data_IF_506475282480
#
_entry.id   IF_506475282480
#
_cell.length_a   1.000
_cell.length_b   1.000
_cell.length_c   1.000
_cell.angle_alpha   90.00
_cell.angle_beta   90.00
_cell.angle_gamma   90.00
#
_symmetry.space_group_name_H-M   'P 1'
#
loop_
_entity.id
_entity.type
_entity.pdbx_description
1 polymer ?
#
# COMPACT_ATOMS: atom_id res chain seq x y z
N UNK A 1 17.65 -5.84 -2.86
CA UNK A 1 17.44 -6.71 -3.75
C UNK A 1 15.89 -7.13 -3.91
N UNK A 2 15.08 -7.59 -4.38
CA UNK A 2 14.25 -8.55 -4.75
C UNK A 2 13.96 -9.31 -6.03
N UNK A 3 13.41 -11.02 -5.54
CA UNK A 3 12.97 -11.71 -6.44
C UNK A 3 12.23 -12.47 -6.56
N UNK A 4 12.33 -13.89 -7.04
CA UNK A 4 11.55 -15.30 -6.73
C UNK A 4 12.32 -16.60 -6.27
N UNK A 5 12.38 -17.74 -5.93
CA UNK A 5 12.61 -19.20 -5.78
C UNK A 5 11.73 -19.90 -5.34
N UNK A 6 12.61 -21.28 -6.04
CA UNK A 6 11.42 -22.00 -6.28
C UNK A 6 11.25 -23.33 -4.33
N UNK A 7 12.48 -22.85 -3.48
CA UNK A 7 12.90 -23.75 -2.58
C UNK A 7 12.91 -22.43 -1.53
N UNK A 8 13.44 -23.09 -0.50
CA UNK A 8 13.69 -22.19 0.64
C UNK A 8 15.49 -21.63 0.76
N UNK A 9 15.10 -19.90 0.72
CA UNK A 9 16.75 -19.76 0.93
C UNK A 9 17.03 -19.90 2.99
N UNK A 10 18.42 -19.91 3.02
CA UNK A 10 19.06 -19.52 4.20
C UNK A 10 18.07 -19.37 5.17
N UNK A 11 17.80 -19.56 6.25
CA UNK A 11 16.97 -19.58 7.37
C UNK A 11 15.53 -18.79 7.09
N UNK A 12 15.24 -19.19 5.95
CA UNK A 12 13.72 -18.80 5.47
C UNK A 12 13.07 -20.35 5.07
N UNK A 13 11.88 -20.09 5.02
CA UNK A 13 10.49 -21.47 4.76
C UNK A 13 10.23 -21.27 3.47
N UNK A 14 10.25 -21.88 2.29
CA UNK A 14 9.48 -21.91 1.08
C UNK A 14 7.62 -22.13 1.36
N UNK A 15 7.02 -21.32 0.46
CA UNK A 15 5.39 -21.79 0.81
C UNK A 15 4.46 -22.08 -0.63
N UNK A 16 4.57 -22.74 -1.68
CA UNK A 16 4.25 -23.51 -2.68
C UNK A 16 5.14 -23.55 -3.70
N UNK A 17 5.11 -23.37 -5.22
CA UNK A 17 6.04 -22.97 -6.27
C UNK A 17 7.14 -22.53 -6.43
N UNK A 18 6.62 -20.90 -6.20
CA UNK A 18 7.76 -19.78 -6.28
C UNK A 18 7.48 -19.07 -5.46
N UNK A 19 8.25 -18.63 -4.42
CA UNK A 19 8.08 -17.59 -2.89
C UNK A 19 8.85 -16.18 -3.73
N UNK A 20 8.27 -15.45 -3.32
CA UNK A 20 8.73 -13.94 -3.57
C UNK A 20 9.98 -14.00 -2.46
N UNK A 21 11.23 -12.96 -2.81
CA UNK A 21 12.15 -12.84 -1.50
C UNK A 21 12.85 -11.54 -1.72
N UNK A 22 12.95 -10.65 -0.75
CA UNK A 22 12.94 -9.15 -0.83
C UNK A 22 14.55 -9.40 0.20
N UNK A 23 16.23 -8.96 -0.36
CA UNK A 23 17.47 -8.89 0.59
C UNK A 23 18.26 -8.01 0.72
N UNK A 24 18.95 -7.67 1.81
CA UNK A 24 19.13 -5.96 2.05
C UNK A 24 20.62 -6.57 2.33
N UNK A 25 21.50 -6.04 2.28
CA UNK A 25 23.15 -6.21 1.99
C UNK A 25 23.54 -4.84 2.95
N UNK A 26 24.73 -4.58 3.77
CA UNK A 26 25.44 -3.57 3.62
C UNK A 26 26.30 -3.06 2.83
N UNK A 27 26.91 -2.17 2.80
CA UNK A 27 27.88 -1.68 1.92
C UNK A 27 29.03 -2.38 0.93
N UNK A 28 29.59 -3.65 2.12
CA UNK A 28 30.30 -4.43 2.26
C UNK A 28 30.10 -5.79 1.28
N UNK A 29 28.53 -6.02 1.20
CA UNK A 29 27.72 -6.59 0.63
C UNK A 29 27.86 -7.97 1.54
N UNK A 30 27.70 -7.92 2.78
CA UNK A 30 27.05 -8.82 4.20
C UNK A 30 25.82 -8.84 4.06
N UNK A 31 25.40 -9.87 4.22
CA UNK A 31 23.65 -10.14 4.22
C UNK A 31 23.24 -9.42 5.47
N UNK A 32 22.23 -8.88 5.35
CA UNK A 32 21.63 -8.10 7.05
C UNK A 32 20.51 -8.52 7.08
N UNK A 33 19.32 -9.02 6.10
CA UNK A 33 18.48 -9.52 6.42
C UNK A 33 17.67 -10.66 4.96
N UNK A 34 17.42 -11.73 4.87
CA UNK A 34 16.40 -12.06 4.21
C UNK A 34 14.89 -12.19 4.16
N UNK A 35 13.70 -11.85 3.39
CA UNK A 35 12.57 -12.13 3.61
C UNK A 35 12.03 -12.69 2.52
N UNK A 36 11.49 -14.23 2.70
CA UNK A 36 11.02 -15.29 1.37
C UNK A 36 9.62 -15.35 2.02
N UNK A 37 8.26 -15.18 0.95
CA UNK A 37 7.22 -14.93 1.41
C UNK A 37 6.78 -15.76 0.26
N UNK A 38 5.76 -16.35 0.62
CA UNK A 38 4.74 -17.23 -0.15
C UNK A 38 3.00 -17.14 0.34
N UNK A 39 2.26 -18.18 -0.66
CA UNK A 39 1.31 -18.33 -0.23
C UNK A 39 0.56 -19.99 -0.32
N UNK A 40 1.58 -20.63 -0.47
CA UNK A 40 1.33 -22.13 -1.28
C UNK A 40 1.07 -22.14 -2.71
N UNK A 41 0.65 -21.27 -3.69
CA UNK A 41 1.33 -20.78 -4.69
C UNK A 41 2.19 -20.25 -4.98
N UNK A 42 1.91 -19.59 -6.56
CA UNK A 42 3.15 -18.71 -7.10
C UNK A 42 3.43 -17.21 -6.51
N UNK A 43 3.92 -16.94 -6.10
CA UNK A 43 4.68 -15.31 -5.78
C UNK A 43 6.05 -14.93 -6.33
N UNK A 44 5.57 -14.11 -7.16
CA UNK A 44 6.71 -13.48 -7.96
C UNK A 44 7.17 -11.90 -7.50
N UNK A 45 8.37 -11.09 -7.19
CA UNK A 45 8.53 -9.98 -7.25
C UNK A 45 9.53 -9.47 -8.21
N UNK A 46 9.18 -8.32 -8.91
CA UNK A 46 9.74 -8.22 -9.83
C UNK A 46 10.40 -6.93 -9.88
N UNK A 47 9.53 -5.88 -8.91
CA UNK A 47 10.11 -4.41 -8.77
C UNK A 47 10.44 -4.07 -7.66
N UNK A 48 11.65 -2.96 -7.05
CA UNK A 48 12.17 -3.10 -5.61
C UNK A 48 12.52 -1.19 -5.64
N UNK A 49 12.21 -0.41 -4.67
CA UNK A 49 12.39 1.33 -4.85
C UNK A 49 12.04 0.95 -3.15
N UNK A 50 13.02 2.26 -2.92
CA UNK A 50 13.26 2.50 -1.46
C UNK A 50 13.60 4.32 -0.93
N UNK A 51 12.72 4.22 -0.04
CA UNK A 51 13.15 5.55 0.33
C UNK A 51 13.36 5.28 2.12
N UNK A 52 13.46 6.90 2.84
CA UNK A 52 13.72 7.28 3.93
C UNK A 52 12.92 6.74 4.76
N UNK A 53 11.37 5.79 4.59
CA UNK A 53 10.73 4.97 5.32
C UNK A 53 10.26 3.71 5.24
N UNK A 54 11.46 3.01 4.09
CA UNK A 54 11.37 1.70 4.17
C UNK A 54 11.84 1.16 2.72
N UNK A 55 11.72 -0.28 2.38
CA UNK A 55 11.63 -0.79 1.33
C UNK A 55 10.59 -1.65 0.65
N UNK A 56 10.29 -1.12 -0.34
CA UNK A 56 8.56 -1.40 -1.26
C UNK A 56 9.06 -2.33 -2.67
N UNK A 57 8.08 -3.62 -2.14
CA UNK A 57 8.45 -4.46 -3.41
C UNK A 57 7.20 -4.93 -4.22
N UNK A 58 7.05 -4.35 -5.76
CA UNK A 58 6.14 -4.44 -6.12
C UNK A 58 6.22 -6.30 -6.86
N UNK A 59 5.12 -6.69 -7.64
CA UNK A 59 5.31 -8.31 -8.06
C UNK A 59 3.53 -8.72 -8.76
N UNK A 60 3.81 -9.99 -8.49
CA UNK A 60 2.29 -10.25 -8.62
C UNK A 60 1.77 -11.75 -7.75
N UNK A 61 0.98 -12.30 -7.11
CA UNK A 61 0.62 -13.05 -6.50
C UNK A 61 -0.65 -13.96 -7.59
N UNK A 62 -0.55 -15.35 -7.49
CA UNK A 62 -1.32 -16.30 -7.92
C UNK A 62 -1.77 -16.73 -6.27
N UNK A 63 -3.61 -16.43 -5.67
CA UNK A 63 -3.82 -16.31 -4.84
C UNK A 63 -3.86 -15.62 -3.83
N UNK A 64 -3.98 -15.20 -2.38
CA UNK A 64 -4.19 -14.19 -1.58
C UNK A 64 -3.04 -14.27 -0.82
N UNK A 65 -2.69 -13.07 -0.73
CA UNK A 65 -1.48 -13.14 0.38
C UNK A 65 -2.15 -12.85 2.16
N UNK A 66 -1.50 -12.93 3.03
CA UNK A 66 -1.48 -12.81 4.21
C UNK A 66 -2.31 -11.43 4.84
N UNK A 67 -3.31 -11.73 4.70
CA UNK A 67 -4.38 -10.42 5.07
C UNK A 67 -5.00 -9.90 3.94
N UNK A 68 -4.67 -10.52 2.94
CA UNK A 68 -5.54 -9.84 1.35
C UNK A 68 -6.26 -10.77 1.08
N UNK A 69 -7.18 -10.35 -0.62
CA UNK A 69 -8.02 -11.17 -0.99
C UNK A 69 -7.66 -11.78 -2.22
N UNK A 70 -8.26 -12.51 -2.76
CA UNK A 70 -7.76 -12.89 -4.33
C UNK A 70 -8.97 -12.05 -5.19
N UNK A 71 -8.79 -11.62 -6.34
CA UNK A 71 -10.05 -11.18 -7.20
C UNK A 71 -9.36 -12.48 -8.54
N UNK A 72 -8.22 -12.58 -9.22
CA UNK A 72 -8.27 -13.11 -10.36
C UNK A 72 -7.14 -14.32 -10.40
N UNK A 73 -6.82 -14.63 -11.03
CA UNK A 73 -5.55 -15.48 -11.24
C UNK A 73 -4.30 -15.71 -11.13
N UNK A 74 -4.00 -13.70 -11.20
CA UNK A 74 -3.00 -13.12 -10.60
C UNK A 74 -3.32 -11.87 -10.65
N UNK A 75 -3.12 -11.77 -9.19
CA UNK A 75 -3.47 -10.20 -8.71
C UNK A 75 -1.94 -9.78 -8.45
N UNK A 76 -2.05 -7.75 -8.96
CA UNK A 76 -0.71 -7.25 -8.61
C UNK A 76 -0.56 -6.69 -7.10
N UNK A 77 0.77 -6.94 -6.75
CA UNK A 77 0.58 -6.90 -5.47
C UNK A 77 1.71 -5.80 -4.98
N UNK A 78 1.57 -5.01 -3.79
CA UNK A 78 2.93 -4.25 -3.65
C UNK A 78 3.10 -4.55 -1.49
N UNK A 79 4.28 -4.34 -1.46
CA UNK A 79 4.34 -4.60 -0.28
C UNK A 79 5.63 -3.75 0.67
N UNK A 80 5.43 -3.21 1.68
CA UNK A 80 6.51 -2.54 2.60
C UNK A 80 6.94 -3.07 3.57
N UNK A 81 8.32 -2.81 3.64
CA UNK A 81 9.07 -3.35 4.84
C UNK A 81 9.49 -1.90 5.75
N UNK A 82 9.70 -1.87 7.35
CA UNK A 82 10.74 -1.19 7.50
C UNK A 82 12.04 -1.65 7.46
N UNK A 83 13.28 -0.66 7.71
CA UNK A 83 14.70 -0.68 7.29
C UNK A 83 15.17 -2.14 7.85
N UNK A 84 14.64 -2.80 8.78
CA UNK A 84 14.61 -4.12 9.84
C UNK A 84 14.08 -5.09 9.29
N UNK A 85 13.54 -5.18 7.90
CA UNK A 85 12.61 -5.92 7.19
C UNK A 85 11.32 -6.52 8.10
N UNK A 86 10.89 -5.96 8.77
CA UNK A 86 10.04 -5.94 9.18
C UNK A 86 8.63 -5.61 8.18
N UNK A 87 7.53 -6.75 7.80
CA UNK A 87 6.70 -6.21 7.19
C UNK A 87 5.55 -5.05 7.73
N UNK A 88 5.50 -3.77 7.21
CA UNK A 88 4.93 -2.52 7.52
C UNK A 88 3.12 -2.73 6.84
N UNK A 89 3.31 -3.77 6.09
CA UNK A 89 1.80 -3.56 5.13
C UNK A 89 2.00 -4.53 3.99
N UNK A 90 0.76 -4.92 3.22
CA UNK A 90 0.96 -5.90 2.23
C UNK A 90 -0.13 -4.92 1.60
N UNK A 91 -0.61 -4.73 -0.04
CA UNK A 91 -1.79 -4.37 -0.41
C UNK A 91 -1.87 -5.41 -1.96
N UNK A 92 -2.89 -5.58 -2.14
CA UNK A 92 -2.99 -6.45 -3.44
C UNK A 92 -4.18 -6.31 -4.27
N UNK A 93 -4.30 -5.64 -5.23
CA UNK A 93 -5.07 -5.06 -6.40
C UNK A 93 -4.72 -6.28 -7.61
N UNK A 94 -6.08 -6.03 -8.05
CA UNK A 94 -6.40 -7.15 -8.92
C UNK A 94 -8.12 -6.91 -9.70
N UNK A 95 -8.37 -7.59 -10.61
CA UNK A 95 -9.27 -7.89 -11.56
C UNK A 95 -9.93 -9.40 -11.49
N UNK A 96 -10.52 -9.48 -11.84
CA UNK A 96 -11.13 -11.45 -11.78
C UNK A 96 -10.32 -11.84 -13.01
N UNK A 97 -8.98 -11.13 -13.57
CA UNK A 97 -8.06 -11.60 -14.91
C UNK A 97 -6.63 -11.96 -14.25
N UNK A 98 -5.69 -11.63 -15.20
CA UNK A 98 -4.72 -11.57 -14.70
C UNK A 98 -3.89 -9.94 -14.68
N UNK A 99 -3.33 -9.67 -13.33
CA UNK A 99 -2.62 -8.12 -13.26
C UNK A 99 -1.47 -8.21 -12.63
N UNK A 100 -0.20 -7.64 -12.88
CA UNK A 100 1.05 -7.91 -12.43
C UNK A 100 1.79 -6.44 -12.28
N UNK A 101 2.09 -6.36 -11.25
CA UNK A 101 2.84 -4.95 -10.86
C UNK A 101 4.49 -5.06 -11.40
N UNK A 102 5.12 -4.52 -12.14
CA UNK A 102 6.39 -5.10 -12.70
C UNK A 102 7.32 -4.09 -12.06
N UNK A 103 6.79 -2.77 -11.85
CA UNK A 103 7.70 -1.51 -11.11
C UNK A 103 7.27 -0.92 -10.06
N UNK A 104 7.80 -0.33 -9.01
CA UNK A 104 7.61 0.65 -7.88
C UNK A 104 8.44 1.52 -7.74
N UNK A 105 8.16 3.11 -7.43
CA UNK A 105 8.52 3.76 -7.63
C UNK A 105 7.63 5.11 -6.67
N UNK A 106 8.66 5.21 -5.33
CA UNK A 106 8.02 6.12 -4.05
C UNK A 106 8.85 7.19 -4.13
N UNK A 107 8.80 8.31 -3.81
CA UNK A 107 8.44 9.66 -3.59
C UNK A 107 8.03 10.12 -2.46
N UNK A 108 8.13 11.30 -1.85
CA UNK A 108 7.36 12.00 -0.45
C UNK A 108 5.99 12.43 -0.87
N UNK A 109 5.42 11.95 -1.77
CA UNK A 109 3.86 12.44 -2.01
C UNK A 109 3.32 10.66 -2.51
N UNK A 110 4.12 9.79 -2.44
CA UNK A 110 3.42 8.31 -2.63
C UNK A 110 4.06 7.17 -3.29
N UNK A 111 3.59 6.32 -3.19
CA UNK A 111 3.87 5.04 -3.85
C UNK A 111 3.33 5.07 -5.11
N UNK A 112 4.25 4.68 -6.48
CA UNK A 112 3.91 4.83 -8.15
C UNK A 112 4.32 3.33 -8.35
N UNK A 113 2.94 2.82 -8.88
CA UNK A 113 2.96 1.34 -9.30
C UNK A 113 2.79 1.39 -10.77
N UNK A 114 3.58 0.75 -11.64
CA UNK A 114 2.91 0.21 -13.16
C UNK A 114 3.49 -1.22 -13.69
N UNK A 115 2.42 -1.49 -14.40
CA UNK A 115 2.14 -3.27 -14.41
C UNK A 115 1.16 -3.04 -15.69
N UNK A 116 0.92 -4.32 -16.10
CA UNK A 116 -0.48 -4.58 -16.56
C UNK A 116 -1.60 -5.19 -16.33
N UNK A 117 -2.92 -5.18 -16.89
CA UNK A 117 -3.57 -5.67 -16.52
C UNK A 117 -4.62 -6.84 -17.95
N UNK A 118 -4.76 -7.96 -17.84
CA UNK A 118 -6.10 -8.15 -18.98
C UNK A 118 -7.33 -8.08 -18.72
N UNK A 119 -7.74 -7.81 -17.01
CA UNK A 119 -8.66 -7.33 -17.15
C UNK A 119 -9.21 -5.79 -16.95
N UNK A 120 -10.22 -5.18 -16.54
CA UNK A 120 -11.36 -3.82 -16.78
C UNK A 120 -10.75 -3.65 -15.04
N UNK A 121 -9.77 -2.25 -15.12
CA UNK A 121 -9.61 -1.80 -13.87
C UNK A 121 -11.09 -0.77 -13.43
N UNK A 122 -11.32 -0.88 -11.79
CA UNK A 122 -11.95 0.02 -11.87
C UNK A 122 -12.30 1.60 -12.62
N UNK A 123 -13.45 1.86 -12.89
CA UNK A 123 -13.84 3.39 -13.70
C UNK A 123 -12.80 2.47 -15.16
N UNK A 124 -12.63 1.65 -15.62
CA UNK A 124 -12.08 1.72 -16.95
C UNK A 124 -13.25 0.54 -17.63
N UNK A 125 -12.99 0.49 -19.07
CA UNK A 125 -13.43 -0.35 -20.30
C UNK A 125 -11.99 -1.08 -20.25
N UNK A 126 -12.33 -2.12 -20.18
CA UNK A 126 -11.39 -3.27 -21.04
C UNK A 126 -11.83 -3.19 -22.01
N UNK A 127 -10.67 -3.31 -23.48
CA UNK A 127 -10.65 -3.70 -24.60
C UNK A 127 -9.93 -5.38 -25.31
N UNK A 128 -9.82 -5.39 -23.86
CA UNK A 128 -9.16 -6.97 -24.32
C UNK A 128 -8.00 -7.38 -24.11
N UNK A 129 -6.84 -8.46 -23.84
CA UNK A 129 -5.48 -8.33 -23.85
C UNK A 129 -5.27 -7.64 -22.79
N UNK A 130 -3.41 -7.53 -22.39
CA UNK A 130 -3.08 -6.97 -21.65
C UNK A 130 -3.06 -5.37 -21.78
N UNK A 131 -3.70 -4.84 -20.97
CA UNK A 131 -3.22 -3.35 -20.96
C UNK A 131 -2.40 -2.54 -19.92
N UNK A 132 -1.65 -1.39 -20.00
CA UNK A 132 -0.66 -0.92 -19.29
C UNK A 132 -1.65 0.04 -17.96
N UNK A 133 -1.15 -0.37 -17.19
CA UNK A 133 -1.40 0.91 -15.96
C UNK A 133 -0.61 1.33 -15.27
N UNK A 134 -0.85 2.46 -14.67
CA UNK A 134 -0.64 3.47 -13.77
C UNK A 134 -1.02 3.33 -12.53
N UNK A 135 -0.49 3.27 -10.97
CA UNK A 135 -1.48 3.47 -9.95
C UNK A 135 -0.68 4.53 -9.30
N UNK A 136 -1.23 5.38 -8.11
CA UNK A 136 -0.50 6.08 -6.85
C UNK A 136 -1.52 5.38 -6.13
N UNK A 137 -0.23 5.10 -5.16
CA UNK A 137 -0.92 4.56 -3.25
C UNK A 137 -0.70 5.51 -2.85
N UNK A 138 -1.56 6.38 -2.49
CA UNK A 138 -1.37 6.87 -1.66
C UNK A 138 -1.39 6.90 -0.15
N UNK A 139 -0.50 7.41 0.93
CA UNK A 139 -0.63 7.35 2.21
C UNK A 139 -1.54 8.20 2.86
N UNK A 140 -3.01 7.50 2.58
CA UNK A 140 -3.85 8.30 3.50
C UNK A 140 -3.72 8.83 4.89
N UNK A 141 -3.50 10.16 5.02
CA UNK A 141 -2.35 10.61 6.45
C UNK A 141 -3.82 9.85 7.46
N UNK A 142 -3.94 10.02 8.58
CA UNK A 142 -4.66 10.01 9.63
C UNK A 142 -5.54 11.12 9.76
N UNK A 143 -4.83 11.82 9.20
CA UNK A 143 -5.49 13.90 9.09
C UNK A 143 -6.37 13.61 8.14
N UNK A 144 -6.39 12.94 6.71
CA UNK A 144 -7.17 13.01 6.19
C UNK A 144 -8.41 11.97 6.03
N UNK A 145 -8.27 10.96 6.66
CA UNK A 145 -9.22 10.36 7.11
C UNK A 145 -9.89 10.44 8.65
N UNK A 146 -9.55 11.69 9.25
CA UNK A 146 -10.39 12.73 10.20
C UNK A 146 -10.90 13.66 10.03
N UNK A 147 -10.46 13.97 8.64
CA UNK A 147 -11.39 15.25 7.69
C UNK A 147 -12.05 14.75 7.25
N UNK A 148 -12.05 13.41 6.39
CA UNK A 148 -13.03 13.06 6.21
C UNK A 148 -14.52 12.24 6.75
N UNK A 149 -13.91 11.65 7.46
CA UNK A 149 -15.06 11.60 8.73
C UNK A 149 -15.67 12.66 9.29
N UNK A 150 -15.05 13.73 9.34
CA UNK A 150 -15.68 14.82 9.94
C UNK A 150 -17.07 15.52 8.97
N UNK A 151 -16.20 15.79 7.23
CA UNK A 151 -16.93 15.86 6.68
C UNK A 151 -18.67 15.08 6.79
N UNK A 152 -18.35 13.91 6.49
CA UNK A 152 -19.38 12.39 6.48
C UNK A 152 -20.29 12.96 7.28
N UNK A 153 -20.25 13.27 8.71
CA UNK A 153 -20.73 13.51 10.15
C UNK A 153 -21.59 14.47 9.38
N UNK A 154 -20.92 15.89 9.32
CA UNK A 154 -21.71 17.05 9.06
C UNK A 154 -22.62 16.77 7.93
N UNK A 155 -22.47 16.23 7.01
CA UNK A 155 -23.37 16.31 5.77
C UNK A 155 -24.54 15.28 6.07
N UNK A 156 -23.91 14.72 6.84
CA UNK A 156 -25.35 13.43 7.28
C UNK A 156 -26.18 14.10 8.26
N UNK A 157 -25.83 14.85 9.36
CA UNK A 157 -26.68 15.62 10.21
C UNK A 157 -27.35 16.77 9.16
N UNK A 158 -26.81 17.61 8.31
CA UNK A 158 -27.73 18.38 7.57
C UNK A 158 -28.52 17.96 6.64
N UNK A 159 -28.20 16.39 5.92
CA UNK A 159 -29.24 15.64 5.25
C UNK A 159 -30.10 15.80 6.58
N UNK A 160 -30.20 14.63 7.57
CA UNK A 160 -31.42 15.10 8.46
C UNK A 160 -31.90 16.17 9.20
N UNK A 161 -31.45 17.14 8.81
CA UNK A 161 -32.09 18.84 9.10
C UNK A 161 -31.38 18.95 10.46
N UNK A 162 -30.18 18.18 11.30
CA UNK A 162 -29.70 18.33 12.67
C UNK A 162 -28.69 19.67 12.40
N UNK A 163 -29.10 21.09 12.98
CA UNK A 163 -27.74 21.85 13.41
C UNK A 163 -27.48 21.76 14.78
N UNK A 164 -26.21 21.88 15.06
CA UNK A 164 -25.83 21.21 16.75
C UNK A 164 -24.37 21.93 16.96
N UNK A 165 -24.46 22.74 17.81
CA UNK A 165 -22.91 23.32 18.00
C UNK A 165 -21.66 21.99 17.85
N UNK A 166 -21.51 20.82 17.54
CA UNK A 166 -20.71 19.85 17.57
C UNK A 166 -20.64 20.26 15.59
N UNK A 167 -21.61 20.16 14.91
CA UNK A 167 -21.02 20.20 13.56
C UNK A 167 -20.23 21.73 13.31
N UNK A 168 -20.27 22.64 13.87
CA UNK A 168 -19.61 24.07 13.78
C UNK A 168 -18.40 23.74 14.51
N UNK A 169 -17.99 23.01 15.56
CA UNK A 169 -16.54 22.88 16.10
C UNK A 169 -15.55 21.58 15.14
N UNK A 170 -17.05 21.08 14.57
CA UNK A 170 -16.34 19.74 13.48
C UNK A 170 -15.78 20.83 12.25
N UNK A 171 -16.40 21.74 11.82
CA UNK A 171 -16.12 22.93 10.33
C UNK A 171 -14.60 23.17 10.64
N UNK A 172 -14.78 23.97 12.32
CA UNK A 172 -13.51 24.29 12.64
C UNK A 172 -12.33 23.63 12.61
N UNK A 173 -12.28 22.45 13.33
CA UNK A 173 -11.48 21.39 13.34
C UNK A 173 -10.86 20.92 12.20
N UNK A 174 -12.01 20.76 11.00
CA UNK A 174 -11.22 20.63 9.31
C UNK A 174 -10.44 21.50 9.29
N UNK A 175 -10.83 22.72 9.31
CA UNK A 175 -9.91 24.06 8.88
C UNK A 175 -9.04 24.18 9.86
N UNK A 176 -8.85 24.05 10.83
CA UNK A 176 -7.16 23.91 11.48
C UNK A 176 -6.32 23.02 11.11
N UNK A 177 -7.14 21.97 10.50
CA UNK A 177 -6.52 20.76 10.37
C UNK A 177 -5.44 21.09 8.96
N UNK A 178 -6.41 21.44 8.09
CA UNK A 178 -5.82 21.88 6.57
C UNK A 178 -4.70 23.04 7.03
N UNK A 179 -4.52 24.01 7.79
CA UNK A 179 -3.71 25.25 8.07
C UNK A 179 -2.56 24.35 8.96
N UNK A 180 -2.73 23.38 9.58
CA UNK A 180 -1.69 22.53 10.04
C UNK A 180 -0.51 21.90 8.60
N UNK A 181 -1.45 21.42 8.01
CA UNK A 181 -0.83 20.61 6.53
C UNK A 181 -0.34 21.55 6.07
N UNK A 182 -0.69 22.48 5.65
CA UNK A 182 -0.16 23.89 4.72
C UNK A 182 1.23 23.87 5.60
N UNK A 183 1.02 24.02 6.88
CA UNK A 183 2.38 24.87 7.48
C UNK A 183 3.22 23.58 8.28
N UNK A 184 3.17 22.49 7.42
CA UNK A 184 4.30 21.12 7.90
C UNK A 184 4.10 21.00 9.22
N UNK A 185 3.50 21.21 10.26
CA UNK A 185 3.49 21.49 11.58
C UNK A 185 3.29 19.62 12.06
N UNK A 186 4.62 19.03 11.80
CA UNK A 186 4.43 17.24 12.58
C UNK A 186 4.33 17.16 13.85
N UNK A 187 4.63 18.20 15.07
CA UNK A 187 4.24 17.69 16.40
C UNK A 187 2.79 17.80 16.67
N UNK A 188 2.41 18.98 15.97
CA UNK A 188 0.82 18.99 16.34
C UNK A 188 0.09 17.87 15.67
N UNK A 189 0.28 17.73 14.39
CA UNK A 189 -0.41 16.43 13.86
C UNK A 189 -0.13 15.04 14.79
N UNK A 190 0.73 15.01 15.16
CA UNK A 190 1.09 13.69 16.22
C UNK A 190 0.17 13.78 17.28
N UNK A 191 0.59 14.92 17.98
CA UNK A 191 -0.09 15.27 19.36
C UNK A 191 -1.80 15.30 18.83
N UNK A 192 -2.50 15.50 18.09
CA UNK A 192 -3.69 15.19 17.82
C UNK A 192 -3.60 13.85 17.31
N UNK A 193 -2.89 13.21 16.67
CA UNK A 193 -3.24 11.24 16.41
C UNK A 193 -3.20 10.83 17.79
N UNK A 194 -2.32 11.00 18.79
CA UNK A 194 -2.14 10.97 20.00
C UNK A 194 -3.74 10.94 20.91
N UNK A 195 -4.37 12.00 20.67
CA UNK A 195 -5.66 12.51 20.92
C UNK A 195 -7.12 11.29 20.75
N UNK A 196 -6.71 11.02 19.53
CA UNK A 196 -8.08 10.19 19.05
C UNK A 196 -7.98 8.59 18.97
N UNK A 197 -6.36 8.33 19.18
CA UNK A 197 -6.42 6.93 20.14
C UNK A 197 -6.60 6.68 21.59
#
# INVERSE_FOLDING_TARGET
>A
MSGWTNGALPDQTSSGFSDAFVRKYDSHGNELWTRQFGNGWTVIAFGISVDASGVYVGGRTSGALPGQTSTGFDDAFVRKYDANGNVLWTRQLGTTKIDRAFEVSVDASGVYVVGETDGALPGQTSSGGFQAFVVKLSVVSALELLQRLIADVVALNLQQGISNSLDSKLDAAVEALDDLKENNDVAAINALQAFIN
#
